data_IF_613659769505
#
_entry.id   IF_613659769505
#
_cell.length_a   1.000
_cell.length_b   1.000
_cell.length_c   1.000
_cell.angle_alpha   90.00
_cell.angle_beta   90.00
_cell.angle_gamma   90.00
#
_symmetry.space_group_name_H-M   'P 1'
#
loop_
_entity.id
_entity.type
_entity.pdbx_description
1 polymer ?
#
# COMPACT_ATOMS: atom_id res chain seq x y z
N UNK A 1 -14.95 -17.55 16.22
CA UNK A 1 -13.79 -17.66 14.50
C UNK A 1 -12.44 -17.36 15.41
N UNK A 2 -11.70 -18.17 15.39
CA UNK A 2 -10.10 -18.48 16.01
C UNK A 2 -9.41 -17.49 15.43
N UNK A 3 -8.10 -16.99 16.69
CA UNK A 3 -7.48 -16.08 16.31
C UNK A 3 -6.34 -16.22 15.41
N UNK A 4 -6.45 -17.54 15.08
CA UNK A 4 -5.06 -18.14 13.93
C UNK A 4 -5.11 -17.60 12.70
N UNK A 5 -5.98 -16.84 12.36
CA UNK A 5 -6.14 -16.69 10.63
C UNK A 5 -5.63 -14.85 10.92
N UNK A 6 -5.39 -14.07 11.80
CA UNK A 6 -5.94 -12.49 11.50
C UNK A 6 -4.40 -11.90 11.18
N UNK A 7 -3.36 -12.72 10.74
CA UNK A 7 -2.02 -12.12 10.05
C UNK A 7 -1.43 -13.19 8.90
N UNK A 8 -2.71 -13.23 8.62
CA UNK A 8 -2.45 -13.72 7.14
C UNK A 8 -3.24 -12.63 6.13
N UNK A 9 -4.13 -11.98 6.79
CA UNK A 9 -4.34 -10.59 6.12
C UNK A 9 -3.19 -9.66 5.89
N UNK A 10 -2.18 -9.62 6.48
CA UNK A 10 -1.18 -9.29 6.57
C UNK A 10 -0.14 -8.94 5.49
N UNK A 11 0.48 -8.06 4.48
CA UNK A 11 1.75 -8.69 3.16
C UNK A 11 2.39 -8.09 3.50
N UNK A 12 4.00 -8.64 3.91
CA UNK A 12 5.08 -7.88 3.45
C UNK A 12 5.29 -7.83 1.75
N UNK A 13 5.70 -6.45 1.63
CA UNK A 13 6.18 -6.10 0.14
C UNK A 13 7.93 -6.04 0.55
N UNK A 14 8.47 -6.01 -0.84
CA UNK A 14 10.07 -5.76 -1.02
C UNK A 14 10.05 -5.19 -1.87
N UNK A 15 9.85 -3.86 -2.29
CA UNK A 15 10.49 -2.97 -3.49
C UNK A 15 11.74 -3.07 -3.99
N UNK A 16 12.09 -3.46 -5.09
CA UNK A 16 13.47 -3.28 -6.04
C UNK A 16 14.57 -3.84 -5.12
N UNK A 17 14.39 -4.94 -4.10
CA UNK A 17 15.42 -5.69 -3.39
C UNK A 17 16.61 -6.13 -4.65
N UNK A 18 17.73 -6.05 -3.95
CA UNK A 18 18.85 -6.40 -4.70
C UNK A 18 19.66 -7.44 -4.18
N UNK A 19 19.61 -7.99 -2.97
CA UNK A 19 20.26 -8.91 -2.01
C UNK A 19 19.38 -9.96 -2.09
N UNK A 20 19.95 -11.41 -2.25
CA UNK A 20 18.71 -12.69 -2.07
C UNK A 20 18.52 -13.31 -0.90
N UNK A 21 20.34 -12.61 -0.06
CA UNK A 21 20.42 -13.28 1.05
C UNK A 21 19.50 -12.36 2.43
N UNK A 22 19.50 -11.02 1.76
CA UNK A 22 18.40 -9.89 2.64
C UNK A 22 16.56 -10.76 2.43
N UNK A 23 15.98 -10.95 0.90
CA UNK A 23 14.98 -11.79 0.55
C UNK A 23 14.88 -13.07 1.82
N UNK A 24 16.08 -13.95 2.10
CA UNK A 24 16.18 -15.11 2.61
C UNK A 24 16.18 -15.11 4.47
N UNK A 25 16.47 -13.75 4.64
CA UNK A 25 16.62 -13.18 6.13
C UNK A 25 15.33 -12.63 6.42
N UNK A 26 14.57 -11.62 5.64
CA UNK A 26 13.23 -11.47 5.61
C UNK A 26 12.11 -12.37 5.77
N UNK A 27 12.19 -13.50 5.01
CA UNK A 27 10.90 -14.52 4.88
C UNK A 27 11.23 -15.34 6.57
N UNK A 28 13.02 -15.44 7.17
CA UNK A 28 12.93 -16.24 7.98
C UNK A 28 12.30 -15.16 9.49
N UNK A 29 12.67 -13.64 9.27
CA UNK A 29 12.00 -12.90 10.54
C UNK A 29 10.28 -12.66 10.19
N UNK A 30 9.31 -12.96 9.00
CA UNK A 30 7.96 -13.06 8.98
C UNK A 30 8.25 -13.95 9.78
N UNK A 31 8.83 -15.54 9.02
CA UNK A 31 8.13 -16.97 9.62
C UNK A 31 8.24 -16.68 11.19
N UNK A 32 9.03 -16.00 11.66
CA UNK A 32 9.59 -16.22 13.13
C UNK A 32 8.40 -15.47 14.31
N UNK A 33 7.56 -14.80 13.49
CA UNK A 33 6.30 -13.84 13.85
C UNK A 33 5.36 -13.79 13.46
N UNK A 34 4.99 -14.95 12.78
CA UNK A 34 4.10 -16.02 12.38
C UNK A 34 3.24 -15.73 10.79
N UNK A 35 4.02 -14.32 10.08
CA UNK A 35 3.64 -13.92 8.99
C UNK A 35 4.13 -14.77 7.56
N UNK A 36 3.67 -14.54 6.74
CA UNK A 36 3.66 -15.62 5.06
C UNK A 36 3.77 -15.26 4.20
N UNK A 37 2.29 -13.91 3.96
CA UNK A 37 2.15 -12.90 2.48
C UNK A 37 4.07 -12.44 2.07
N UNK A 38 4.58 -13.09 1.45
CA UNK A 38 5.35 -12.06 1.07
C UNK A 38 5.54 -12.05 -0.53
N UNK A 39 5.71 -10.43 -0.72
CA UNK A 39 5.54 -10.36 -2.06
C UNK A 39 7.03 -9.34 -2.54
N UNK A 40 7.30 -9.30 -3.80
CA UNK A 40 8.50 -8.39 -4.47
C UNK A 40 7.95 -8.16 -5.23
N UNK A 41 8.46 -6.93 -5.44
CA UNK A 41 8.13 -5.53 -6.43
C UNK A 41 9.45 -5.92 -6.83
N UNK A 42 9.04 -6.23 -9.02
CA UNK A 42 10.56 -6.02 -9.69
C UNK A 42 11.54 -5.97 -8.68
N UNK A 43 11.74 -7.02 -8.10
CA UNK A 43 13.30 -7.79 -7.71
C UNK A 43 14.35 -8.10 -8.69
N UNK A 44 15.70 -7.65 -8.17
CA UNK A 44 16.29 -7.57 -9.00
C UNK A 44 16.71 -8.86 -10.16
N UNK A 45 16.41 -9.73 -9.78
CA UNK A 45 15.68 -11.10 -10.64
C UNK A 45 14.61 -11.97 -10.48
N UNK A 46 14.21 -12.60 -10.97
CA UNK A 46 12.52 -13.13 -10.62
C UNK A 46 12.74 -14.25 -10.16
N UNK A 47 13.83 -14.90 -9.79
CA UNK A 47 13.90 -16.02 -9.26
C UNK A 47 15.44 -16.00 -8.62
N UNK A 48 14.86 -14.34 -7.19
CA UNK A 48 15.75 -14.30 -6.50
C UNK A 48 15.42 -15.10 -5.27
N UNK A 49 14.35 -15.99 -4.77
CA UNK A 49 13.74 -16.25 -3.87
C UNK A 49 14.54 -17.90 -4.07
N UNK A 50 14.46 -18.01 -4.60
CA UNK A 50 15.04 -19.52 -5.02
C UNK A 50 16.61 -19.86 -5.12
N UNK A 51 17.68 -18.67 -4.77
CA UNK A 51 18.86 -18.29 -4.91
C UNK A 51 19.32 -18.91 -3.67
N UNK A 52 20.74 -19.74 -3.41
CA UNK A 52 21.17 -20.46 -2.93
C UNK A 52 20.75 -19.23 -1.36
N UNK A 53 21.69 -18.40 -1.66
CA UNK A 53 21.96 -17.53 -0.61
C UNK A 53 20.42 -17.04 0.42
N UNK A 54 19.53 -16.86 -0.53
CA UNK A 54 17.90 -16.77 -0.23
C UNK A 54 17.94 -17.50 0.55
N UNK A 55 17.58 -19.30 0.22
CA UNK A 55 17.33 -20.19 1.06
C UNK A 55 18.50 -20.64 2.40
N UNK A 56 19.41 -20.49 2.55
CA UNK A 56 20.74 -20.54 2.77
C UNK A 56 19.69 -19.83 4.40
N UNK A 57 19.68 -18.03 4.39
CA UNK A 57 19.62 -17.53 4.93
C UNK A 57 17.98 -17.01 5.38
N UNK A 58 17.25 -17.99 4.91
CA UNK A 58 15.69 -18.30 5.36
C UNK A 58 15.98 -19.65 6.21
N UNK A 59 16.61 -20.29 6.33
CA UNK A 59 17.31 -21.05 7.56
C UNK A 59 15.68 -21.83 8.31
N UNK A 60 14.88 -22.54 7.45
CA UNK A 60 13.63 -22.77 7.66
C UNK A 60 12.37 -22.24 7.78
N UNK A 61 12.70 -21.00 6.79
CA UNK A 61 11.75 -20.26 6.29
C UNK A 61 11.26 -20.50 4.65
N UNK A 62 12.30 -21.56 4.40
CA UNK A 62 11.52 -21.79 2.85
C UNK A 62 10.38 -21.77 2.22
N UNK A 63 9.57 -22.65 2.88
CA UNK A 63 7.84 -22.16 2.83
C UNK A 63 7.62 -21.20 2.73
N UNK A 64 8.02 -19.63 3.01
CA UNK A 64 7.33 -18.67 3.35
C UNK A 64 8.07 -17.78 1.57
N UNK A 65 9.11 -18.51 1.20
CA UNK A 65 10.09 -18.27 0.07
C UNK A 65 8.90 -18.66 -1.25
N UNK A 66 8.47 -19.56 -1.03
CA UNK A 66 8.21 -21.11 -1.87
C UNK A 66 6.97 -20.05 -2.43
N UNK A 67 5.97 -19.64 -0.99
CA UNK A 67 4.90 -19.01 -1.17
C UNK A 67 5.20 -17.54 -1.96
N UNK A 68 6.42 -17.13 -1.89
CA UNK A 68 6.48 -15.74 -2.19
C UNK A 68 5.58 -15.34 -3.96
N UNK A 69 5.65 -14.31 -3.90
CA UNK A 69 4.65 -13.74 -4.90
C UNK A 69 5.67 -12.49 -5.62
N UNK A 70 5.70 -12.86 -6.68
CA UNK A 70 6.80 -11.81 -7.55
C UNK A 70 5.80 -10.89 -8.70
N UNK A 71 6.20 -9.71 -8.45
CA UNK A 71 5.27 -8.51 -9.18
C UNK A 71 5.72 -7.91 -10.06
N UNK A 72 5.16 -6.99 -11.44
CA UNK A 72 6.19 -6.41 -12.11
C UNK A 72 5.67 -5.02 -11.66
N UNK A 73 4.48 -4.71 -11.05
CA UNK A 73 4.89 -2.98 -10.08
C UNK A 73 3.91 -3.75 -9.03
N UNK A 74 4.16 -1.85 -8.39
CA UNK A 74 3.67 -1.84 -6.62
C UNK A 74 2.23 -1.85 -6.70
N UNK A 75 1.44 -0.68 -7.81
CA UNK A 75 0.13 -1.24 -7.65
C UNK A 75 -0.46 -2.71 -7.57
N UNK A 76 0.16 -3.66 -8.83
CA UNK A 76 -0.36 -5.04 -8.70
C UNK A 76 0.09 -5.86 -7.65
N UNK A 77 1.11 -5.40 -6.95
CA UNK A 77 0.79 -5.77 -5.72
C UNK A 77 0.22 -5.56 -4.39
N UNK A 78 -0.39 -4.77 -4.56
CA UNK A 78 -1.15 -4.00 -3.73
C UNK A 78 -2.93 -4.28 -4.03
N UNK A 79 -3.31 -4.57 -4.63
CA UNK A 79 -4.33 -4.59 -5.65
C UNK A 79 -5.91 -5.32 -4.96
N UNK A 80 -5.34 -6.47 -3.96
CA UNK A 80 -6.17 -6.88 -2.81
C UNK A 80 -5.62 -6.01 -1.55
N UNK A 81 -5.43 -4.89 -1.38
CA UNK A 81 -4.85 -4.39 -0.12
C UNK A 81 -5.88 -3.09 -0.20
N UNK A 82 -6.54 -2.91 1.43
CA UNK A 82 -7.10 -1.34 1.23
C UNK A 82 -6.41 0.01 1.99
N UNK A 83 -5.20 -1.12 2.81
CA UNK A 83 -4.30 -0.33 3.40
C UNK A 83 -3.02 -0.41 3.08
N UNK A 84 -1.95 0.40 2.87
CA UNK A 84 -0.64 0.22 2.28
C UNK A 84 0.47 0.70 3.47
N UNK A 85 1.17 0.52 4.39
CA UNK A 85 2.33 1.29 5.04
C UNK A 85 3.48 1.43 4.62
N UNK A 86 3.84 2.67 3.91
CA UNK A 86 4.81 2.89 3.66
C UNK A 86 6.07 3.57 4.32
N UNK A 87 7.11 2.39 4.78
CA UNK A 87 8.67 2.11 5.45
C UNK A 87 9.55 3.58 4.72
N UNK A 88 9.30 4.39 6.00
CA UNK A 88 10.36 5.57 5.41
C UNK A 88 11.38 6.11 6.76
N UNK A 89 12.68 6.31 6.63
CA UNK A 89 13.29 7.37 7.40
C UNK A 89 13.03 8.80 7.40
N UNK A 90 12.64 9.17 5.66
CA UNK A 90 11.91 10.34 5.19
C UNK A 90 10.95 11.12 5.83
N UNK A 91 10.63 12.41 7.26
CA UNK A 91 10.11 13.26 6.70
C UNK A 91 9.19 13.80 5.60
N UNK A 92 8.12 13.36 5.38
CA UNK A 92 7.52 13.96 3.72
C UNK A 92 7.18 15.60 4.52
N UNK A 93 7.45 16.56 3.61
CA UNK A 93 6.55 17.78 3.63
C UNK A 93 5.11 17.90 3.12
N UNK A 94 5.01 17.00 2.45
CA UNK A 94 3.25 16.36 2.33
C UNK A 94 2.92 15.33 1.78
N UNK A 95 2.78 14.28 3.04
CA UNK A 95 2.54 13.29 2.80
C UNK A 95 1.57 13.01 4.63
N UNK A 96 1.02 11.64 4.57
CA UNK A 96 0.05 10.95 5.69
C UNK A 96 1.26 11.48 6.90
N UNK A 97 0.41 11.60 8.13
CA UNK A 97 1.02 11.40 9.43
C UNK A 97 2.10 10.09 9.25
N UNK A 98 2.95 10.58 10.17
CA UNK A 98 3.81 9.72 10.35
C UNK A 98 3.88 8.90 12.01
N UNK A 99 3.46 7.63 11.65
CA UNK A 99 3.34 6.27 12.78
C UNK A 99 4.61 5.60 13.01
N UNK A 100 4.11 5.36 14.48
CA UNK A 100 5.21 4.44 15.03
C UNK A 100 4.85 2.84 14.30
N UNK A 101 6.06 1.72 14.41
CA UNK A 101 5.61 0.56 13.86
C UNK A 101 4.56 -0.02 14.78
N UNK A 102 4.38 0.45 16.31
CA UNK A 102 3.62 0.45 16.89
C UNK A 102 2.22 0.27 16.70
N UNK A 103 1.94 1.41 16.63
CA UNK A 103 0.53 2.39 16.16
C UNK A 103 -0.07 1.66 15.05
N UNK A 104 0.79 1.63 13.86
CA UNK A 104 0.72 0.95 12.77
C UNK A 104 0.18 -0.45 12.70
N UNK A 105 0.94 -1.11 13.45
CA UNK A 105 0.49 -2.55 13.75
C UNK A 105 -0.82 -3.00 14.62
N UNK A 106 -0.99 -2.05 15.46
CA UNK A 106 -2.88 -1.98 15.78
C UNK A 106 -3.87 -1.69 15.03
N UNK A 107 -3.58 -0.37 14.26
CA UNK A 107 -4.48 0.25 13.03
C UNK A 107 -4.24 -0.74 12.28
N UNK A 108 -3.07 -1.78 11.53
CA UNK A 108 -3.51 -3.35 10.66
C UNK A 108 -4.28 -4.18 11.50
N UNK A 109 -4.20 -4.35 12.63
CA UNK A 109 -4.94 -5.42 13.10
C UNK A 109 -6.42 -5.39 13.35
N UNK A 110 -6.58 -3.97 13.56
CA UNK A 110 -8.53 -3.73 13.82
C UNK A 110 -8.54 -4.05 12.75
N UNK A 111 -8.54 -4.42 11.14
CA UNK A 111 -8.80 -4.36 9.81
C UNK A 111 -8.62 -6.18 9.99
N UNK A 112 -7.79 -6.88 10.39
CA UNK A 112 -7.77 -8.26 10.31
C UNK A 112 -9.28 -8.91 10.98
N UNK A 113 -9.72 -10.19 10.02
CA UNK A 113 -10.93 -10.46 10.09
C UNK A 113 -11.99 -10.02 9.26
N UNK A 114 -11.54 -8.59 8.66
CA UNK A 114 -12.86 -8.50 8.10
C UNK A 114 -13.22 -8.45 6.56
N UNK A 115 -12.30 -9.45 6.34
CA UNK A 115 -11.79 -10.27 4.73
C UNK A 115 -10.79 -8.28 3.96
N UNK A 116 -10.73 -7.31 4.83
CA UNK A 116 -9.43 -6.34 4.46
C UNK A 116 -8.07 -6.51 4.60
N UNK A 117 -7.20 -6.56 3.62
CA UNK A 117 -5.89 -6.98 3.30
C UNK A 117 -5.03 -5.37 3.98
N UNK A 118 -4.23 -5.54 4.71
CA UNK A 118 -3.25 -4.45 4.92
C UNK A 118 -1.76 -5.04 4.10
N UNK A 119 -0.49 -4.12 3.75
CA UNK A 119 0.43 -4.31 3.34
C UNK A 119 1.51 -3.12 4.10
N UNK A 120 2.34 -3.89 4.12
CA UNK A 120 3.76 -2.64 4.94
C UNK A 120 4.28 -3.16 3.65
N UNK A 121 5.19 -2.02 3.13
CA UNK A 121 5.67 -1.70 1.76
C UNK A 121 6.90 -1.20 2.21
N UNK A 122 7.89 -2.29 2.08
CA UNK A 122 9.94 -1.89 2.38
C UNK A 122 10.50 -1.36 0.90
N UNK A 123 11.31 -0.43 0.78
CA UNK A 123 11.85 -0.06 0.01
C UNK A 123 13.59 -0.84 -0.79
N UNK A 124 14.02 -0.22 -1.25
CA UNK A 124 15.40 -1.04 -2.01
C UNK A 124 16.40 -0.73 -0.85
N UNK A 125 17.53 -1.41 -0.66
CA UNK A 125 18.47 -1.56 0.14
C UNK A 125 19.10 0.44 0.86
N UNK A 126 19.75 0.27 -0.53
CA UNK A 126 20.41 1.68 -0.58
C UNK A 126 19.62 2.90 -0.80
N UNK A 127 18.24 3.33 -1.31
CA UNK A 127 17.38 4.52 -2.05
C UNK A 127 16.14 4.53 -1.10
N UNK A 128 16.07 3.06 -0.95
CA UNK A 128 14.37 3.40 0.08
C UNK A 128 13.38 3.09 -0.79
N UNK A 129 12.03 3.78 -0.33
CA UNK A 129 11.05 4.06 -1.51
C UNK A 129 11.50 5.25 -2.44
N UNK A 130 10.85 5.43 -3.69
CA UNK A 130 11.01 6.58 -4.24
C UNK A 130 9.34 7.18 -3.90
N UNK A 131 9.79 8.40 -4.50
CA UNK A 131 8.63 9.22 -4.41
C UNK A 131 6.98 8.88 -4.49
N UNK A 132 7.31 8.65 -5.94
CA UNK A 132 6.31 7.59 -6.19
C UNK A 132 5.73 6.32 -6.25
N UNK A 133 6.34 5.53 -5.51
CA UNK A 133 6.04 4.22 -4.36
C UNK A 133 5.41 4.66 -3.12
N UNK A 134 5.74 5.79 -2.85
CA UNK A 134 5.79 6.81 -1.29
C UNK A 134 4.00 6.85 -1.74
N UNK A 135 3.59 7.47 -2.95
CA UNK A 135 2.79 8.22 -3.15
C UNK A 135 0.97 6.92 -3.41
N UNK A 136 1.84 5.76 -4.11
CA UNK A 136 0.46 4.14 -3.65
C UNK A 136 0.26 4.24 -2.28
N UNK A 137 1.10 4.14 -1.60
CA UNK A 137 1.07 4.18 0.16
C UNK A 137 0.05 5.16 0.61
N UNK A 138 -0.89 4.94 1.52
CA UNK A 138 -2.02 5.39 2.30
C UNK A 138 -1.83 5.68 3.73
N UNK A 139 -0.67 5.31 4.56
CA UNK A 139 0.16 5.46 5.58
C UNK A 139 1.80 5.75 5.00
N UNK A 140 2.20 6.09 6.71
CA UNK A 140 3.55 5.98 6.60
C UNK A 140 3.96 5.85 7.82
N UNK A 141 4.72 4.89 8.05
CA UNK A 141 5.92 4.66 8.75
C UNK A 141 7.43 4.64 9.27
N UNK A 142 7.31 5.21 10.22
CA UNK A 142 8.96 5.56 10.78
C UNK A 142 9.25 4.88 12.08
N UNK A 143 10.45 4.34 11.38
CA UNK A 143 11.03 3.50 12.61
C UNK A 143 12.24 4.36 13.55
N UNK A 144 11.98 4.97 14.89
CA UNK A 144 12.93 5.52 15.62
C UNK A 144 14.49 5.51 15.66
N UNK A 145 14.85 5.70 14.96
CA UNK A 145 16.44 5.31 15.05
C UNK A 145 17.59 6.16 15.54
N UNK A 146 18.69 6.22 15.45
CA UNK A 146 19.87 7.19 16.16
C UNK A 146 19.48 8.22 14.86
N UNK A 147 19.32 9.34 15.04
CA UNK A 147 19.58 10.32 14.21
C UNK A 147 20.92 10.78 13.14
N UNK A 148 22.10 10.15 13.61
CA UNK A 148 23.09 10.37 13.10
C UNK A 148 23.37 8.86 12.16
N UNK A 149 22.67 7.93 12.48
CA UNK A 149 23.00 6.81 11.84
C UNK A 149 21.51 5.98 12.27
N UNK A 150 20.39 6.05 11.27
CA UNK A 150 19.15 5.63 11.36
C UNK A 150 19.17 5.18 9.77
N UNK A 151 19.72 4.51 9.29
CA UNK A 151 19.82 3.09 7.68
C UNK A 151 19.80 1.99 8.44
N UNK A 152 18.54 1.22 8.51
CA UNK A 152 18.95 -0.45 8.85
C UNK A 152 18.81 -0.98 8.03
N UNK A 153 19.06 -1.89 8.34
CA UNK A 153 19.21 -3.15 7.02
C UNK A 153 17.85 -4.04 6.90
N UNK A 154 17.05 -4.13 5.46
CA UNK A 154 15.59 -4.30 5.03
C UNK A 154 15.49 -5.43 6.16
N UNK A 155 16.37 -6.82 6.66
CA UNK A 155 15.84 -7.52 7.20
C UNK A 155 15.41 -6.88 8.57
N UNK A 156 16.38 -6.23 8.98
CA UNK A 156 15.98 -5.41 10.54
C UNK A 156 14.78 -4.96 10.38
N UNK A 157 14.01 -3.78 9.96
CA UNK A 157 12.92 -3.29 9.84
C UNK A 157 12.32 -4.11 9.81
N UNK A 158 12.30 -5.05 8.94
CA UNK A 158 11.25 -5.94 8.87
C UNK A 158 10.95 -6.77 9.60
N UNK A 159 12.11 -7.01 10.88
CA UNK A 159 12.08 -7.45 11.90
C UNK A 159 11.59 -6.80 13.33
N UNK A 160 11.58 -5.66 12.75
CA UNK A 160 10.89 -4.54 14.12
C UNK A 160 9.65 -4.61 13.85
N UNK A 161 8.83 -4.17 12.67
CA UNK A 161 7.47 -4.29 11.90
C UNK A 161 6.71 -5.34 12.58
N UNK A 162 7.37 -6.60 12.17
CA UNK A 162 7.04 -8.14 12.24
C UNK A 162 6.78 -8.54 13.78
N UNK A 163 7.51 -7.91 14.04
CA UNK A 163 7.65 -8.00 15.76
C UNK A 163 7.05 -7.24 16.65
N UNK A 164 6.72 -5.86 16.32
CA UNK A 164 5.07 -5.50 16.41
C UNK A 164 4.18 -6.00 16.46
N UNK A 165 3.86 -6.10 15.06
CA UNK A 165 2.47 -6.91 14.34
C UNK A 165 2.36 -7.98 15.63
N UNK A 166 3.21 -9.18 15.55
CA UNK A 166 3.12 -9.96 16.81
C UNK A 166 2.93 -9.73 18.21
N UNK A 167 3.30 -8.56 18.42
CA UNK A 167 3.52 -8.22 19.98
C UNK A 167 2.23 -7.63 20.01
N UNK A 168 1.49 -7.02 19.25
CA UNK A 168 0.03 -6.57 19.71
C UNK A 168 -0.94 -7.30 19.11
N UNK A 169 -0.46 -8.22 18.82
CA UNK A 169 -1.32 -9.86 18.44
C UNK A 169 -1.42 -10.11 19.61
N UNK A 170 -0.30 -11.04 20.24
CA UNK A 170 -0.39 -11.81 21.79
C UNK A 170 -1.10 -10.45 22.35
N UNK A 171 -0.96 -9.46 22.89
CA UNK A 171 -1.69 -8.75 23.54
C UNK A 171 -3.31 -8.49 23.44
N UNK A 172 -3.96 -8.62 22.36
CA UNK A 172 -5.60 -8.73 22.01
C UNK A 172 -5.86 -7.51 22.14
N UNK A 173 -5.31 -6.61 22.80
CA UNK A 173 -6.23 -5.30 22.60
C UNK A 173 -5.90 -4.27 21.46
N UNK A 174 -6.95 -4.82 20.55
CA UNK A 174 -7.74 -3.90 20.09
C UNK A 174 -8.28 -2.92 19.65
N UNK A 175 -7.16 -1.54 20.02
CA UNK A 175 -7.99 -0.11 20.82
C UNK A 175 -9.36 0.41 20.41
N UNK A 176 -10.19 0.48 21.41
CA UNK A 176 -11.70 0.80 20.73
C UNK A 176 -11.40 2.31 19.72
N UNK A 177 -11.87 1.88 18.74
CA UNK A 177 -12.29 2.37 17.28
C UNK A 177 -12.60 3.97 18.05
N UNK A 178 -11.89 5.13 17.33
CA UNK A 178 -12.47 6.87 17.25
C UNK A 178 -13.67 6.53 16.40
N UNK A 179 -14.71 7.10 16.42
CA UNK A 179 -15.75 7.57 15.62
C UNK A 179 -14.73 7.87 14.34
N UNK A 180 -15.36 7.69 13.03
CA UNK A 180 -14.92 8.06 12.22
C UNK A 180 -13.89 7.80 11.60
N UNK A 181 -12.83 6.73 12.25
CA UNK A 181 -11.68 5.98 11.95
C UNK A 181 -11.93 4.27 11.07
N UNK A 182 -10.73 4.34 10.44
CA UNK A 182 -11.11 3.06 9.64
C UNK A 182 -11.55 1.53 10.40
N UNK A 183 -11.09 1.56 11.50
CA UNK A 183 -11.99 0.67 12.15
C UNK A 183 -13.41 0.42 12.37
N UNK A 184 -13.68 1.49 12.49
CA UNK A 184 -15.02 2.09 12.76
C UNK A 184 -16.14 1.94 11.58
N UNK A 185 -15.28 2.51 10.63
CA UNK A 185 -15.84 2.26 9.09
C UNK A 185 -15.88 0.71 9.03
N UNK A 186 -14.90 -0.30 9.37
CA UNK A 186 -15.25 -1.41 9.03
C UNK A 186 -15.74 -2.25 9.92
N UNK A 187 -16.21 -1.93 11.52
CA UNK A 187 -17.18 -2.22 12.46
C UNK A 187 -18.32 -2.09 12.00
N UNK A 188 -18.92 -0.75 11.20
CA UNK A 188 -20.28 -0.54 10.87
C UNK A 188 -20.36 -0.86 9.77
N UNK A 189 -19.41 -2.25 9.21
CA UNK A 189 -19.74 -3.06 7.62
C UNK A 189 -19.34 -2.35 6.39
N UNK A 190 -18.80 -1.22 6.41
CA UNK A 190 -17.96 -0.37 5.31
C UNK A 190 -17.31 -1.09 4.48
N UNK A 191 -17.16 -1.18 2.94
CA UNK A 191 -16.49 -2.16 2.61
C UNK A 191 -15.45 -1.09 2.29
N UNK A 192 -14.29 -1.13 2.49
CA UNK A 192 -12.94 -0.35 2.13
C UNK A 192 -12.43 -0.40 0.86
N UNK A 193 -12.26 0.92 0.01
CA UNK A 193 -11.95 0.58 -1.24
C UNK A 193 -10.58 0.34 -1.58
N UNK A 194 -10.24 -0.69 -2.62
CA UNK A 194 -8.66 -1.19 -2.35
C UNK A 194 -7.71 0.38 -2.50
N UNK A 195 -6.38 -0.16 -2.35
CA UNK A 195 -5.49 1.25 -2.83
C UNK A 195 -5.77 1.22 -4.60
N UNK A 196 -5.68 -0.22 -5.28
CA UNK A 196 -5.98 0.15 -6.53
C UNK A 196 -7.36 1.16 -6.83
N UNK A 197 -8.05 0.89 -6.13
CA UNK A 197 -10.00 1.60 -6.30
C UNK A 197 -9.62 2.75 -6.66
N UNK A 198 -8.59 3.41 -5.11
CA UNK A 198 -8.54 4.76 -4.89
C UNK A 198 -7.67 5.08 -5.79
N UNK A 199 -5.94 4.77 -6.89
CA UNK A 199 -5.57 5.13 -6.91
C UNK A 199 -6.16 5.80 -8.60
N UNK A 200 -7.00 3.86 -8.98
CA UNK A 200 -8.00 4.43 -10.32
C UNK A 200 -8.79 5.84 -10.45
N UNK A 201 -9.41 6.34 -9.39
CA UNK A 201 -10.07 6.82 -9.22
C UNK A 201 -9.06 8.02 -9.09
N UNK A 202 -8.50 8.35 -8.53
CA UNK A 202 -7.49 9.66 -8.68
C UNK A 202 -6.60 10.02 -10.43
N UNK A 203 -6.07 8.50 -11.27
CA UNK A 203 -6.45 8.93 -12.65
C UNK A 203 -7.37 9.39 -12.91
N UNK A 204 -8.59 9.35 -13.19
CA UNK A 204 -9.76 9.46 -13.47
C UNK A 204 -10.21 10.77 -13.10
N UNK A 205 -10.31 11.20 -11.68
CA UNK A 205 -10.46 12.45 -11.89
C UNK A 205 -9.44 13.43 -12.38
N UNK A 206 -7.86 13.36 -12.42
CA UNK A 206 -6.86 13.86 -13.11
C UNK A 206 -7.40 14.25 -14.38
N UNK A 207 -7.77 13.10 -15.20
CA UNK A 207 -8.53 13.45 -16.50
C UNK A 207 -9.63 14.21 -16.45
N UNK A 208 -10.41 13.64 -15.90
CA UNK A 208 -11.53 15.25 -15.89
C UNK A 208 -11.01 16.35 -15.60
N UNK A 209 -10.16 16.42 -14.93
CA UNK A 209 -9.23 18.28 -14.66
C UNK A 209 -9.09 18.63 -15.83
N UNK A 210 -8.27 17.48 -16.37
CA UNK A 210 -7.25 17.63 -17.91
C UNK A 210 -8.77 18.27 -18.48
N UNK A 211 -9.33 17.48 -18.84
CA UNK A 211 -10.98 17.77 -19.42
C UNK A 211 -11.26 19.16 -19.75
N UNK A 212 -11.68 19.77 -18.42
CA UNK A 212 -11.92 21.09 -17.92
C UNK A 212 -10.93 22.13 -18.36
N UNK A 213 -9.65 21.90 -18.51
CA UNK A 213 -8.75 22.82 -19.06
C UNK A 213 -8.09 23.19 -17.40
N UNK A 214 -8.45 22.68 -16.20
CA UNK A 214 -7.92 23.08 -15.02
C UNK A 214 -6.63 22.44 -14.58
N UNK A 215 -5.94 21.77 -15.18
CA UNK A 215 -4.88 21.55 -15.39
C UNK A 215 -4.04 20.76 -16.20
N UNK A 216 -2.58 21.57 -16.78
CA UNK A 216 -2.00 21.35 -17.70
C UNK A 216 -1.23 20.01 -17.43
N UNK A 217 -1.26 19.06 -18.45
CA UNK A 217 -0.38 17.85 -18.46
C UNK A 217 1.05 17.92 -18.59
N UNK A 218 1.68 18.93 -19.19
CA UNK A 218 2.78 19.10 -19.60
C UNK A 218 3.58 19.89 -18.10
N UNK A 219 2.60 20.63 -17.61
CA UNK A 219 3.13 21.30 -16.05
C UNK A 219 2.67 21.16 -15.02
N UNK A 220 1.84 19.92 -14.84
CA UNK A 220 1.38 18.96 -13.65
C UNK A 220 1.97 19.82 -12.35
N UNK A 221 1.80 20.78 -11.25
CA UNK A 221 2.03 21.55 -9.97
C UNK A 221 2.10 20.08 -9.35
N UNK A 222 2.21 20.70 -7.99
CA UNK A 222 1.99 19.65 -7.22
C UNK A 222 0.56 18.92 -6.94
N UNK A 223 -0.17 19.05 -8.46
CA UNK A 223 -1.10 18.84 -7.86
C UNK A 223 -1.94 16.99 -7.59
N UNK A 224 -0.98 16.45 -8.60
CA UNK A 224 -1.19 14.92 -8.53
C UNK A 224 -0.47 14.32 -6.50
N UNK A 225 0.75 15.21 -6.18
CA UNK A 225 0.41 14.54 -4.69
C UNK A 225 -0.02 15.56 -3.15
N UNK A 226 -0.86 16.86 -4.30
CA UNK A 226 -1.99 17.13 -2.85
C UNK A 226 -3.25 16.09 -3.31
N UNK A 227 -3.28 15.65 -4.21
CA UNK A 227 -5.13 14.91 -4.70
C UNK A 227 -4.52 13.42 -3.60
N UNK A 228 -3.47 12.75 -4.03
CA UNK A 228 -3.00 11.73 -3.92
C UNK A 228 -2.82 11.58 -1.56
N UNK A 229 -2.18 12.92 -1.58
CA UNK A 229 -2.71 13.57 0.26
C UNK A 229 -3.74 13.76 0.69
N UNK A 230 -4.52 13.82 0.15
CA UNK A 230 -6.16 14.48 0.15
C UNK A 230 -6.55 13.16 0.17
N UNK A 231 -6.77 12.17 -0.56
CA UNK A 231 -7.52 10.45 -0.70
C UNK A 231 -7.04 9.47 0.23
N UNK A 232 -6.13 9.94 0.95
CA UNK A 232 -5.00 9.23 2.01
C UNK A 232 -5.93 9.97 2.99
N UNK A 233 -5.90 10.94 3.66
CA UNK A 233 -6.64 11.30 4.92
C UNK A 233 -7.81 10.16 5.23
N UNK A 234 -8.85 10.21 4.38
CA UNK A 234 -9.77 9.57 4.86
C UNK A 234 -10.25 7.85 4.23
N UNK A 235 -10.88 6.95 4.96
CA UNK A 235 -10.81 5.65 4.46
C UNK A 235 -11.70 5.58 3.48
N UNK A 236 -12.17 5.68 2.49
CA UNK A 236 -12.83 5.88 1.36
C UNK A 236 -13.52 4.10 1.19
N UNK A 237 -14.82 4.41 1.27
CA UNK A 237 -15.19 3.02 0.54
C UNK A 237 -16.03 2.97 -0.75
N UNK A 238 -15.56 1.67 -1.03
CA UNK A 238 -15.64 1.41 -2.43
C UNK A 238 -17.14 2.48 -3.50
N UNK A 239 -18.13 2.16 -2.56
CA UNK A 239 -19.53 3.12 -2.96
C UNK A 239 -19.22 4.51 -3.40
N UNK A 240 -18.12 5.17 -2.10
CA UNK A 240 -18.03 6.57 -2.39
C UNK A 240 -16.65 6.61 -4.05
N UNK A 241 -15.95 5.45 -3.96
CA UNK A 241 -15.08 5.41 -4.80
C UNK A 241 -16.05 5.37 -5.99
N UNK A 242 -17.04 4.61 -6.41
CA UNK A 242 -17.78 4.10 -7.77
C UNK A 242 -18.49 5.55 -7.95
N UNK A 243 -19.27 6.38 -6.97
CA UNK A 243 -20.18 7.30 -6.88
C UNK A 243 -19.10 8.40 -7.48
N UNK A 244 -18.18 8.63 -7.02
CA UNK A 244 -17.23 9.64 -7.49
C UNK A 244 -16.67 9.13 -8.98
N UNK A 245 -16.11 8.38 -9.63
CA UNK A 245 -16.10 7.35 -10.81
C UNK A 245 -17.21 7.91 -11.43
N UNK A 246 -18.30 8.01 -11.51
CA UNK A 246 -19.95 8.20 -12.20
C UNK A 246 -19.75 9.55 -12.25
N UNK A 247 -19.79 10.40 -11.15
CA UNK A 247 -19.32 12.01 -11.40
C UNK A 247 -18.61 12.48 -12.59
N UNK A 248 -17.15 11.86 -12.50
CA UNK A 248 -16.28 12.26 -13.17
C UNK A 248 -16.03 11.62 -14.27
N UNK A 249 -16.82 10.71 -15.07
CA UNK A 249 -17.29 10.25 -16.07
C UNK A 249 -18.18 10.63 -16.80
N UNK A 250 -19.56 11.45 -16.10
CA UNK A 250 -19.99 12.57 -16.47
C UNK A 250 -19.62 13.93 -16.87
N UNK A 251 -18.37 14.26 -16.01
CA UNK A 251 -17.64 15.61 -16.40
C UNK A 251 -17.41 15.43 -17.76
N UNK A 252 -15.93 14.47 -18.38
CA UNK A 252 -15.71 14.13 -19.09
C UNK A 252 -16.68 14.20 -20.45
N UNK A 253 -17.92 13.29 -20.14
CA UNK A 253 -18.65 13.04 -21.21
C UNK A 253 -19.19 14.77 -21.73
N UNK A 254 -19.85 15.23 -21.08
CA UNK A 254 -20.52 16.65 -20.88
C UNK A 254 -19.54 17.72 -21.59
N UNK A 255 -18.06 17.67 -21.22
CA UNK A 255 -17.17 17.90 -22.19
C UNK A 255 -16.84 17.75 -23.49
N UNK A 256 -16.66 16.76 -23.84
CA UNK A 256 -16.60 16.14 -24.98
C UNK A 256 -17.78 16.57 -25.96
N UNK A 257 -19.17 16.25 -25.41
CA UNK A 257 -20.16 16.40 -25.89
C UNK A 257 -20.65 18.29 -26.34
N UNK A 258 -19.52 19.12 -25.64
CA UNK A 258 -19.68 20.40 -25.85
C UNK A 258 -18.38 21.04 -27.02
N UNK A 259 -17.48 20.03 -26.87
CA UNK A 259 -16.27 20.25 -28.02
C UNK A 259 -16.77 19.54 -29.25
N UNK A 260 -17.16 18.10 -29.13
CA UNK A 260 -18.24 17.78 -30.35
C UNK A 260 -19.53 17.65 -30.53
N UNK A 261 -20.13 18.44 -30.78
CA UNK A 261 -21.73 18.43 -30.42
C UNK A 261 -22.58 17.86 -32.03
N UNK A 262 -21.57 17.62 -32.77
CA UNK A 262 -22.29 16.62 -33.96
C UNK A 262 -21.23 15.32 -34.63
N UNK A 263 -20.11 15.09 -33.94
CA UNK A 263 -19.47 13.73 -34.53
C UNK A 263 -20.09 12.74 -34.72
N UNK A 264 -21.45 12.72 -33.72
CA UNK A 264 -21.76 11.51 -33.90
C UNK A 264 -23.22 11.19 -34.16
N UNK A 265 -23.59 12.20 -35.59
CA UNK A 265 -24.42 11.86 -36.39
C UNK A 265 -24.06 11.28 -37.09
N UNK A 266 -23.97 9.74 -37.00
CA UNK A 266 -23.86 8.59 -38.08
C UNK A 266 -25.29 8.60 -38.81
N UNK A 267 -25.04 9.44 -40.01
CA UNK A 267 -26.03 9.00 -41.38
C UNK A 267 -26.70 7.78 -41.23
N UNK A 268 -27.56 7.93 -40.65
CA UNK A 268 -28.65 6.78 -40.90
C UNK A 268 -29.21 6.73 -42.72
N UNK A 269 -28.75 6.06 -43.24
CA UNK A 269 -29.33 5.38 -44.44
C UNK A 269 -29.94 5.86 -45.32
#
# INVERSE_FOLDING_TARGET
MTAANSLESISIVLVKTSHPGNVGSVARAMKTMGLSDLRLVEPKTKEICSAEEAISLASGAIDVLEQARVYDSLPDALADRSVAFALSARLRDLGPSLQSPQDAAKEALCLTGSGIGAAFVFGAERTGLSNDELLVCNRQVTIAANPVYSSLNLSQAVQIVAYALRTEWATGELAVAAEGSLADSVRQGGKLATVKAVADLQAHWLQAMEAVDFINPDKPKKVVQRLARMLAKTPLEQEEVDMLRGFFSDVIRVVDNRLYPHEFERKKP
#
